data_IF_550556640522
#
_entry.id   IF_550556640522
#
_cell.length_a   1.000
_cell.length_b   1.000
_cell.length_c   1.000
_cell.angle_alpha   90.00
_cell.angle_beta   90.00
_cell.angle_gamma   90.00
#
_symmetry.space_group_name_H-M   'P 1'
#
loop_
_entity.id
_entity.type
_entity.pdbx_description
1 polymer ?
#
# COMPACT_ATOMS: atom_id res chain seq x y z
N UNK A 1 -42.03 -58.42 -68.10
CA UNK A 1 -41.17 -57.89 -67.46
C UNK A 1 -39.92 -57.79 -67.73
N UNK A 2 -39.54 -56.97 -68.80
CA UNK A 2 -38.72 -55.38 -68.03
C UNK A 2 -37.49 -55.90 -67.03
N UNK A 3 -36.21 -55.64 -66.90
CA UNK A 3 -35.56 -54.90 -67.96
C UNK A 3 -33.82 -55.20 -67.83
N UNK A 4 -33.10 -54.77 -69.17
CA UNK A 4 -31.88 -54.36 -69.46
C UNK A 4 -30.64 -54.30 -68.38
N UNK A 5 -29.28 -54.90 -68.92
CA UNK A 5 -28.20 -54.84 -68.31
C UNK A 5 -27.64 -52.96 -68.08
N UNK A 6 -27.15 -52.19 -66.96
CA UNK A 6 -26.42 -51.49 -67.02
C UNK A 6 -25.62 -51.04 -66.65
N UNK A 7 -24.35 -51.13 -66.96
CA UNK A 7 -23.23 -51.36 -66.28
C UNK A 7 -22.82 -49.59 -65.91
N UNK A 8 -22.41 -49.63 -64.54
CA UNK A 8 -22.23 -48.20 -64.03
C UNK A 8 -20.67 -48.26 -64.35
N UNK A 9 -20.56 -47.19 -64.88
CA UNK A 9 -18.93 -46.83 -65.28
C UNK A 9 -18.68 -46.06 -64.09
N UNK A 10 -17.50 -46.47 -63.63
CA UNK A 10 -16.37 -45.68 -62.44
C UNK A 10 -16.14 -44.80 -62.71
N UNK A 11 -16.98 -43.01 -62.29
CA UNK A 11 -16.54 -41.81 -62.50
C UNK A 11 -15.50 -41.81 -60.95
N UNK A 12 -14.92 -41.90 -61.08
CA UNK A 12 -13.58 -41.32 -60.38
C UNK A 12 -13.87 -39.58 -59.96
N UNK A 13 -14.58 -38.83 -59.65
CA UNK A 13 -14.78 -37.84 -59.63
C UNK A 13 -13.71 -37.46 -58.88
N UNK A 14 -12.28 -36.73 -59.40
CA UNK A 14 -11.63 -36.14 -58.37
C UNK A 14 -12.15 -34.98 -58.34
N UNK A 15 -12.61 -34.72 -56.98
CA UNK A 15 -12.46 -33.42 -56.41
C UNK A 15 -11.72 -33.24 -55.56
N UNK A 16 -10.88 -31.92 -56.56
CA UNK A 16 -9.71 -31.51 -55.60
C UNK A 16 -10.01 -30.18 -54.87
N UNK A 17 -10.49 -30.70 -53.72
CA UNK A 17 -10.51 -29.73 -52.75
C UNK A 17 -9.27 -28.97 -52.41
N UNK A 18 -9.43 -28.19 -53.30
CA UNK A 18 -8.20 -26.32 -53.52
C UNK A 18 -8.55 -26.57 -51.84
N UNK A 19 -7.80 -26.67 -50.96
CA UNK A 19 -7.38 -25.96 -49.62
C UNK A 19 -6.97 -25.00 -50.03
N UNK A 20 -7.59 -23.96 -50.08
CA UNK A 20 -7.37 -22.08 -50.11
C UNK A 20 -6.54 -22.00 -48.82
N UNK A 21 -5.05 -22.43 -48.45
CA UNK A 21 -4.39 -21.73 -48.06
C UNK A 21 -4.31 -20.55 -47.76
N UNK A 22 -5.61 -20.31 -46.74
CA UNK A 22 -5.57 -18.42 -46.64
C UNK A 22 -3.89 -18.47 -45.84
N UNK A 23 -2.99 -17.97 -46.73
CA UNK A 23 -1.76 -17.70 -46.50
C UNK A 23 -1.98 -16.22 -45.03
N UNK A 24 -1.94 -16.85 -43.95
CA UNK A 24 -1.75 -15.08 -42.95
C UNK A 24 -1.05 -14.20 -43.98
N UNK A 25 -1.38 -13.32 -44.49
CA UNK A 25 -0.82 -12.30 -44.97
C UNK A 25 0.16 -12.05 -43.59
N UNK A 26 1.42 -12.25 -44.30
CA UNK A 26 2.16 -11.27 -43.24
C UNK A 26 1.81 -9.90 -43.11
N UNK A 27 1.79 -9.45 -41.96
CA UNK A 27 1.42 -7.91 -42.21
C UNK A 27 2.19 -7.48 -42.58
N UNK A 28 2.46 -6.24 -43.45
CA UNK A 28 3.37 -5.50 -44.30
C UNK A 28 4.36 -5.23 -43.01
N UNK A 29 5.37 -5.14 -43.44
CA UNK A 29 7.17 -5.11 -43.02
C UNK A 29 6.73 -3.58 -41.90
N UNK A 30 6.61 -4.70 -40.34
CA UNK A 30 6.04 -3.88 -39.34
C UNK A 30 7.38 -2.31 -39.16
N UNK A 31 6.52 -1.20 -39.07
CA UNK A 31 7.65 0.22 -39.05
C UNK A 31 7.52 0.18 -37.43
N UNK A 32 8.04 1.10 -37.19
CA UNK A 32 8.05 1.39 -35.35
C UNK A 32 6.80 1.73 -35.01
N UNK A 33 6.29 2.79 -35.96
CA UNK A 33 4.98 3.55 -36.00
C UNK A 33 3.88 2.65 -35.81
N UNK A 34 3.89 1.53 -36.14
CA UNK A 34 2.95 0.67 -36.09
C UNK A 34 2.53 0.05 -34.42
N UNK A 35 3.29 0.10 -33.94
CA UNK A 35 3.33 -0.36 -32.63
C UNK A 35 3.38 0.74 -31.74
N UNK A 36 3.77 1.95 -31.70
CA UNK A 36 3.40 3.27 -31.05
C UNK A 36 2.22 3.64 -30.43
N UNK A 37 2.30 3.79 -29.12
CA UNK A 37 0.57 4.15 -28.20
C UNK A 37 0.60 5.64 -27.85
N UNK A 38 0.30 6.90 -28.35
CA UNK A 38 0.45 7.68 -28.01
C UNK A 38 -0.40 7.94 -27.02
N UNK A 39 -1.87 7.24 -26.84
CA UNK A 39 -3.13 7.47 -25.74
C UNK A 39 -3.23 6.48 -24.92
N UNK A 40 -3.71 6.30 -23.65
CA UNK A 40 -4.15 7.58 -22.86
C UNK A 40 -2.70 8.38 -23.00
N UNK A 41 -2.09 10.23 -23.10
CA UNK A 41 -1.25 10.22 -22.33
C UNK A 41 -0.58 10.52 -20.83
N UNK A 42 -0.09 10.33 -20.15
CA UNK A 42 0.48 10.05 -18.75
C UNK A 42 -0.34 11.42 -17.94
N UNK A 43 -0.43 12.04 -16.76
CA UNK A 43 -0.68 13.06 -16.37
C UNK A 43 0.46 13.69 -15.90
N UNK A 44 0.81 15.00 -16.10
CA UNK A 44 2.15 15.60 -15.73
C UNK A 44 1.84 15.95 -14.05
N UNK A 45 3.38 15.63 -13.60
CA UNK A 45 3.47 16.01 -12.36
C UNK A 45 4.75 16.27 -11.85
N UNK A 46 4.35 17.93 -11.29
CA UNK A 46 6.34 17.83 -10.51
C UNK A 46 6.10 17.50 -9.44
N UNK A 47 7.14 17.06 -9.30
CA UNK A 47 7.87 16.26 -8.20
C UNK A 47 8.11 17.34 -7.11
N UNK A 48 8.23 16.57 -5.94
CA UNK A 48 8.66 17.34 -4.57
C UNK A 48 10.19 17.63 -4.54
N UNK A 49 10.61 18.78 -3.96
CA UNK A 49 11.95 18.91 -3.57
C UNK A 49 12.94 18.74 -3.03
N UNK A 50 13.74 18.24 -2.70
CA UNK A 50 14.79 18.07 -0.99
C UNK A 50 14.74 19.66 0.12
N UNK A 51 14.44 19.40 0.95
CA UNK A 51 13.96 20.41 1.79
C UNK A 51 15.47 20.23 2.85
N UNK A 52 15.43 21.77 3.58
CA UNK A 52 16.67 21.48 4.62
C UNK A 52 15.55 20.88 5.83
N UNK A 53 14.36 20.52 6.11
CA UNK A 53 13.50 20.49 7.17
C UNK A 53 12.78 19.03 7.15
N UNK A 54 12.85 18.03 5.58
CA UNK A 54 13.07 16.86 5.97
C UNK A 54 14.06 16.08 5.40
N UNK A 55 13.67 14.51 5.85
CA UNK A 55 14.50 13.88 5.15
C UNK A 55 13.80 13.79 3.40
N UNK A 56 13.09 13.30 3.11
CA UNK A 56 12.70 13.04 1.83
C UNK A 56 12.20 14.29 1.07
N UNK A 57 11.52 13.86 0.41
CA UNK A 57 11.25 15.30 -0.88
C UNK A 57 9.71 15.62 -0.15
N UNK A 58 9.72 16.89 -0.32
CA UNK A 58 8.33 17.78 0.03
C UNK A 58 7.32 16.98 -1.27
N UNK A 59 5.95 16.82 -1.05
CA UNK A 59 5.21 16.24 -1.48
C UNK A 59 4.91 16.90 -3.37
N UNK A 60 4.63 16.04 -3.97
CA UNK A 60 4.60 16.14 -5.48
C UNK A 60 3.25 17.21 -5.87
N UNK A 61 3.02 17.67 -7.12
CA UNK A 61 2.41 18.84 -7.04
C UNK A 61 0.54 17.93 -6.88
N UNK A 62 0.52 16.67 -7.30
CA UNK A 62 -0.57 16.26 -7.16
C UNK A 62 -1.09 15.41 -5.75
N UNK A 63 -0.15 15.36 -4.72
CA UNK A 63 -0.08 15.20 -3.57
C UNK A 63 -1.71 15.79 -2.36
N UNK A 64 -1.98 15.32 -1.77
CA UNK A 64 -2.75 15.35 -0.64
C UNK A 64 -1.81 15.45 0.69
N UNK A 65 -1.75 16.70 1.18
CA UNK A 65 -0.56 16.80 2.17
C UNK A 65 -1.62 16.60 3.30
N UNK A 66 -1.13 15.70 4.52
CA UNK A 66 -1.70 14.89 5.24
C UNK A 66 -1.52 16.21 6.80
N UNK A 67 0.49 15.97 6.66
CA UNK A 67 0.75 16.97 7.56
C UNK A 67 2.16 17.64 6.99
N UNK A 68 2.05 18.90 7.02
CA UNK A 68 3.63 20.02 6.61
C UNK A 68 4.20 20.56 8.01
N UNK A 69 3.80 20.12 9.12
CA UNK A 69 4.29 21.09 9.80
C UNK A 69 3.22 22.35 10.62
N UNK A 70 2.20 22.40 10.30
CA UNK A 70 1.60 23.72 10.22
C UNK A 70 0.51 23.13 11.23
N UNK A 71 -0.53 22.53 11.06
CA UNK A 71 -1.46 22.13 11.81
C UNK A 71 -1.75 20.89 11.55
N UNK A 72 -2.73 19.82 12.38
CA UNK A 72 -3.14 18.50 12.47
C UNK A 72 -4.92 18.60 12.01
N UNK A 73 -5.22 19.84 11.17
CA UNK A 73 -6.56 19.97 10.28
C UNK A 73 -6.81 18.51 9.24
N UNK A 74 -6.52 17.79 8.79
CA UNK A 74 -6.38 16.49 7.97
C UNK A 74 -6.63 15.41 9.49
N UNK A 75 -6.07 15.39 10.48
CA UNK A 75 -6.81 14.29 11.55
C UNK A 75 -7.97 14.44 12.46
N UNK A 76 -8.60 13.28 13.08
CA UNK A 76 -9.22 13.22 14.25
C UNK A 76 -9.22 12.27 15.10
N UNK A 77 -9.05 12.52 16.49
CA UNK A 77 -8.85 11.97 17.50
C UNK A 77 -9.46 10.58 17.25
N UNK A 78 -9.21 8.89 17.19
CA UNK A 78 -10.19 7.72 17.44
C UNK A 78 -9.54 7.08 18.84
N UNK A 79 -10.83 6.82 19.32
CA UNK A 79 -10.31 6.16 21.04
C UNK A 79 -10.49 4.67 20.81
N UNK A 80 -9.93 4.01 21.80
CA UNK A 80 -10.23 2.19 21.51
C UNK A 80 -10.16 1.76 20.03
N UNK A 81 -9.99 2.32 19.08
CA UNK A 81 -9.27 1.83 17.59
C UNK A 81 -8.95 0.35 17.82
N UNK A 82 -9.69 -0.59 17.06
CA UNK A 82 -9.22 -1.70 16.84
C UNK A 82 -9.16 -2.07 15.28
N UNK A 83 -8.45 -2.89 14.36
CA UNK A 83 -8.46 -3.38 13.28
C UNK A 83 -9.55 -4.17 12.78
N UNK A 84 -10.35 -5.02 13.47
CA UNK A 84 -11.52 -5.63 13.89
C UNK A 84 -12.89 -5.15 13.89
N UNK A 85 -12.69 -3.47 14.51
CA UNK A 85 -13.72 -2.74 14.74
C UNK A 85 -13.59 -1.67 14.51
N UNK A 86 -12.91 -1.15 13.46
CA UNK A 86 -12.79 0.15 12.24
C UNK A 86 -13.67 0.91 12.36
N UNK A 87 -14.94 0.28 11.88
CA UNK A 87 -16.58 0.87 11.67
C UNK A 87 -16.55 1.78 13.19
N UNK A 88 -15.89 1.64 14.41
CA UNK A 88 -16.11 2.49 15.53
C UNK A 88 -15.30 3.58 14.95
N UNK A 89 -16.09 4.79 14.97
CA UNK A 89 -15.57 6.38 14.92
C UNK A 89 -15.98 6.46 15.72
N UNK A 90 -15.56 6.52 17.28
CA UNK A 90 -15.43 7.14 18.22
C UNK A 90 -14.67 8.17 18.45
N UNK A 91 -14.92 9.03 17.35
CA UNK A 91 -13.91 10.38 16.99
C UNK A 91 -14.01 11.87 17.85
N UNK A 92 -12.84 12.25 17.66
CA UNK A 92 -12.83 13.36 18.66
C UNK A 92 -12.25 14.47 17.70
N UNK A 93 -11.65 15.59 18.57
CA UNK A 93 -10.74 16.56 18.13
C UNK A 93 -9.31 16.15 18.35
N UNK A 94 -8.28 16.17 17.21
CA UNK A 94 -7.03 15.30 17.55
C UNK A 94 -6.68 16.68 18.33
N UNK A 95 -5.96 15.89 19.71
CA UNK A 95 -5.17 17.14 21.09
C UNK A 95 -3.71 16.83 20.63
N UNK A 96 -3.29 15.74 19.71
CA UNK A 96 -1.60 15.71 19.94
C UNK A 96 -1.25 16.71 19.94
N UNK A 97 0.02 17.20 20.38
CA UNK A 97 0.72 18.76 20.36
C UNK A 97 1.40 18.65 18.57
N UNK A 98 1.51 19.87 18.38
CA UNK A 98 2.38 20.69 17.13
C UNK A 98 3.26 21.05 17.90
N UNK A 99 4.42 20.81 17.95
CA UNK A 99 5.61 21.57 18.05
C UNK A 99 6.82 21.77 17.03
N UNK A 100 7.30 22.74 17.24
CA UNK A 100 8.45 23.03 16.18
C UNK A 100 8.21 22.43 14.61
N UNK A 101 7.15 22.33 13.95
CA UNK A 101 6.74 21.47 13.00
C UNK A 101 6.36 20.11 12.98
N UNK A 102 6.44 19.44 14.23
CA UNK A 102 6.03 18.21 14.50
C UNK A 102 4.77 17.78 15.36
N UNK A 103 4.06 16.62 14.64
CA UNK A 103 3.01 16.47 15.93
C UNK A 103 3.43 14.73 16.03
N UNK A 104 3.36 15.06 17.61
CA UNK A 104 3.87 14.14 18.60
C UNK A 104 2.17 13.15 18.97
N UNK A 105 2.78 12.03 19.31
CA UNK A 105 1.55 11.02 19.48
C UNK A 105 1.62 11.63 21.46
N UNK A 106 0.40 11.04 21.26
CA UNK A 106 -0.23 11.29 23.13
C UNK A 106 -0.68 10.32 23.52
N UNK A 107 -0.99 9.55 24.31
CA UNK A 107 -1.51 8.58 25.05
C UNK A 107 -3.05 8.86 25.37
N UNK A 108 -4.25 7.89 25.17
CA UNK A 108 -5.23 7.89 25.01
C UNK A 108 -6.03 7.46 23.53
N UNK A 109 -5.22 8.48 22.40
CA UNK A 109 -6.13 8.07 21.09
C UNK A 109 -4.88 8.15 20.13
N UNK A 110 -5.06 7.42 19.23
CA UNK A 110 -4.74 7.28 18.11
C UNK A 110 -5.40 8.58 16.98
N UNK A 111 -4.13 8.57 16.06
CA UNK A 111 -4.67 10.26 14.82
C UNK A 111 -5.21 9.33 13.81
N UNK A 112 -6.30 9.67 13.20
CA UNK A 112 -6.86 9.15 12.35
C UNK A 112 -6.88 10.39 11.30
N UNK A 113 -6.94 10.07 9.58
CA UNK A 113 -7.37 10.84 8.53
C UNK A 113 -8.62 11.05 8.20
N UNK A 114 -8.96 12.37 7.96
CA UNK A 114 -10.66 12.64 7.49
C UNK A 114 -10.64 11.98 5.91
N UNK A 115 -10.29 11.66 5.60
CA UNK A 115 -10.15 11.29 4.03
C UNK A 115 -9.70 9.77 4.06
N UNK A 116 -10.00 9.24 3.03
CA UNK A 116 -10.17 7.59 2.65
C UNK A 116 -9.98 7.25 1.50
N UNK A 117 -8.89 5.92 1.49
CA UNK A 117 -8.08 5.96 0.49
C UNK A 117 -8.05 4.63 -0.08
N UNK A 118 -7.87 4.32 -1.55
CA UNK A 118 -7.79 3.13 -1.88
C UNK A 118 -6.70 2.88 -2.20
N UNK A 119 -6.16 2.36 -3.48
CA UNK A 119 -4.97 2.76 -4.31
C UNK A 119 -3.92 4.07 -3.72
N UNK A 120 -2.43 3.96 -3.43
CA UNK A 120 -2.03 4.63 -2.94
C UNK A 120 -0.13 5.16 -2.58
N UNK A 121 0.35 5.86 -3.20
CA UNK A 121 1.57 6.24 -2.75
C UNK A 121 1.22 7.29 -1.35
N UNK A 122 2.16 6.71 -0.36
CA UNK A 122 2.35 7.42 0.85
C UNK A 122 3.67 7.51 1.43
N UNK A 123 4.29 8.67 1.63
CA UNK A 123 5.50 9.54 2.97
C UNK A 123 4.67 9.89 3.87
N UNK A 124 5.71 9.07 4.85
CA UNK A 124 5.78 9.33 6.15
C UNK A 124 7.10 9.50 6.86
N UNK A 125 7.15 10.84 7.48
CA UNK A 125 9.02 10.65 8.59
C UNK A 125 8.18 10.39 9.80
N UNK A 126 9.00 9.77 10.10
CA UNK A 126 9.18 9.85 11.85
C UNK A 126 10.35 9.84 12.72
N UNK A 127 10.19 10.18 13.73
CA UNK A 127 11.27 9.65 15.32
C UNK A 127 10.82 8.71 16.08
N UNK A 128 11.58 8.12 16.88
CA UNK A 128 11.00 7.36 18.13
C UNK A 128 12.00 8.36 19.03
N UNK A 129 11.11 8.65 20.43
CA UNK A 129 11.43 9.18 21.24
C UNK A 129 13.07 9.66 21.75
N UNK A 130 14.01 10.21 21.89
CA UNK A 130 15.33 10.49 22.22
C UNK A 130 15.41 10.03 23.51
N UNK A 131 14.30 9.86 24.54
CA UNK A 131 14.67 9.39 25.58
C UNK A 131 14.49 7.74 25.47
N UNK A 132 15.58 6.90 25.36
CA UNK A 132 15.27 5.24 25.25
C UNK A 132 14.91 5.36 26.65
N UNK A 133 13.27 4.64 26.68
CA UNK A 133 12.65 3.63 27.58
C UNK A 133 11.83 2.31 27.07
N UNK A 134 12.02 1.26 28.05
CA UNK A 134 11.43 0.19 27.49
C UNK A 134 12.20 -0.56 26.86
N UNK A 135 11.81 -1.67 26.23
CA UNK A 135 12.75 -2.90 25.57
C UNK A 135 11.85 -3.98 24.25
N UNK A 136 11.98 -4.17 23.35
CA UNK A 136 10.95 -5.02 22.70
C UNK A 136 9.75 -3.61 21.95
N UNK A 137 9.08 -4.37 22.00
CA UNK A 137 7.54 -3.36 21.44
C UNK A 137 6.96 -2.83 22.53
N UNK A 138 7.90 -2.19 23.73
CA UNK A 138 7.64 -1.07 24.74
C UNK A 138 8.62 -0.10 24.60
N UNK A 139 9.31 -0.23 23.47
CA UNK A 139 10.18 1.14 23.12
C UNK A 139 9.47 1.91 22.09
N UNK A 140 9.76 2.87 22.23
CA UNK A 140 9.09 3.62 21.05
C UNK A 140 8.12 3.28 20.00
N UNK A 141 7.06 2.64 20.46
CA UNK A 141 6.13 2.00 19.69
C UNK A 141 5.13 2.89 19.26
N UNK A 142 4.32 2.59 18.12
CA UNK A 142 3.41 3.14 17.07
C UNK A 142 2.96 2.10 16.09
N UNK A 143 2.06 2.58 14.92
CA UNK A 143 2.06 2.21 13.70
C UNK A 143 1.28 2.72 13.14
N UNK A 144 1.53 2.58 11.39
CA UNK A 144 0.58 3.33 10.26
C UNK A 144 0.37 2.20 9.75
N UNK A 145 -1.60 2.16 9.89
CA UNK A 145 -2.78 1.57 9.59
C UNK A 145 -3.22 2.00 8.20
N UNK A 146 -2.32 0.84 7.37
CA UNK A 146 -3.21 1.10 5.84
C UNK A 146 -4.77 0.79 5.69
N UNK A 147 -5.21 1.72 5.18
CA UNK A 147 -7.12 1.64 5.04
C UNK A 147 -7.35 1.56 6.75
N UNK A 148 -6.85 1.84 7.70
CA UNK A 148 -6.98 1.39 9.19
C UNK A 148 -7.33 -0.01 9.84
N UNK A 149 -6.55 -0.93 9.04
CA UNK A 149 -6.27 -2.22 9.09
C UNK A 149 -4.95 -3.01 9.42
N UNK A 150 -4.15 -2.44 9.02
CA UNK A 150 -3.19 -3.11 8.54
C UNK A 150 -1.83 -2.19 8.52
N UNK A 151 -1.17 -2.84 9.96
CA UNK A 151 -0.33 -2.20 10.66
C UNK A 151 1.13 -2.59 9.96
N UNK A 152 1.64 -1.28 9.40
CA UNK A 152 3.15 -1.02 8.83
C UNK A 152 3.85 -0.80 10.33
N UNK A 153 4.47 -1.66 10.99
CA UNK A 153 4.76 -1.15 12.28
C UNK A 153 6.27 -0.16 12.25
N UNK A 154 6.00 0.97 13.41
CA UNK A 154 6.43 1.69 14.05
C UNK A 154 6.91 1.49 15.04
N UNK A 155 8.49 1.63 15.33
CA UNK A 155 9.04 0.72 16.59
C UNK A 155 10.84 1.61 16.64
N UNK A 156 11.32 1.81 17.61
CA UNK A 156 12.90 1.73 17.95
C UNK A 156 13.25 0.58 17.73
N UNK A 157 14.03 -0.40 16.97
CA UNK A 157 14.22 -1.14 17.06
C UNK A 157 16.22 -0.85 16.71
N UNK A 158 16.28 0.30 16.94
CA UNK A 158 18.25 0.45 16.60
C UNK A 158 18.75 0.23 18.61
N UNK A 159 19.40 -1.50 18.17
CA UNK A 159 19.88 -1.66 19.29
C UNK A 159 18.40 -2.35 20.25
N UNK A 160 17.71 -2.72 19.66
CA UNK A 160 16.74 -3.16 20.73
C UNK A 160 15.81 -4.60 20.14
N UNK A 161 16.41 -5.70 20.13
CA UNK A 161 15.27 -6.74 19.89
C UNK A 161 14.53 -6.93 20.13
N UNK A 162 13.18 -7.63 19.24
CA UNK A 162 12.19 -8.02 19.65
C UNK A 162 11.38 -9.40 18.31
N UNK A 163 10.55 -9.80 18.85
CA UNK A 163 10.17 -10.35 17.37
C UNK A 163 9.95 -10.42 15.74
N UNK A 164 10.25 -10.76 15.23
CA UNK A 164 11.26 -10.75 14.00
C UNK A 164 10.13 -10.24 12.90
N UNK A 165 8.87 -10.78 13.51
CA UNK A 165 7.22 -10.25 12.62
C UNK A 165 6.47 -9.12 13.14
N UNK A 166 7.18 -8.22 14.05
CA UNK A 166 6.47 -7.56 14.65
C UNK A 166 7.42 -6.12 14.89
N UNK A 167 8.80 -6.35 14.46
CA UNK A 167 10.09 -5.07 13.93
C UNK A 167 9.20 -4.31 13.24
N UNK A 168 9.62 -3.18 13.44
CA UNK A 168 9.85 -1.71 12.36
C UNK A 168 10.44 -2.58 11.10
N UNK A 169 9.01 -1.74 9.82
CA UNK A 169 8.88 -2.15 8.77
C UNK A 169 8.14 -3.75 8.62
N UNK A 170 7.97 -4.38 9.37
CA UNK A 170 7.09 -5.33 9.61
C UNK A 170 5.48 -5.10 8.82
N UNK A 171 5.40 -5.70 8.01
CA UNK A 171 3.04 -5.92 7.96
C UNK A 171 2.81 -6.70 9.32
N UNK A 172 2.48 -6.10 10.44
CA UNK A 172 2.80 -6.43 12.19
C UNK A 172 1.96 -7.81 12.01
N UNK A 173 2.82 -9.26 12.42
CA UNK A 173 2.51 -10.55 12.95
C UNK A 173 2.34 -10.94 11.47
N UNK A 174 2.33 -10.94 10.08
CA UNK A 174 2.62 -11.53 8.84
C UNK A 174 3.71 -11.02 7.93
N UNK A 175 4.48 -10.10 7.55
CA UNK A 175 5.74 -9.95 6.82
C UNK A 175 6.70 -9.56 7.67
N UNK A 176 7.90 -10.33 7.62
CA UNK A 176 9.10 -9.78 8.33
C UNK A 176 10.04 -8.90 7.51
N UNK A 177 10.49 -7.87 7.65
CA UNK A 177 11.24 -7.19 7.11
C UNK A 177 12.37 -7.31 6.45
N UNK A 178 12.91 -7.03 4.80
CA UNK A 178 14.02 -7.81 4.55
C UNK A 178 14.87 -7.03 5.17
N UNK A 179 14.77 -6.20 6.22
CA UNK A 179 16.22 -5.62 6.63
C UNK A 179 15.99 -4.74 7.86
N UNK A 180 17.21 -4.29 8.66
CA UNK A 180 16.68 -3.52 9.75
C UNK A 180 17.41 -2.02 9.03
N UNK A 181 17.07 -1.38 8.86
CA UNK A 181 18.12 -0.12 8.26
C UNK A 181 17.63 1.22 9.34
N UNK A 182 17.22 1.01 10.58
CA UNK A 182 16.83 1.55 11.62
C UNK A 182 18.32 3.10 11.84
N UNK A 183 17.71 4.17 12.02
CA UNK A 183 18.29 5.07 12.98
C UNK A 183 18.23 5.23 14.10
N UNK A 184 19.09 5.59 14.94
CA UNK A 184 18.94 5.78 16.39
C UNK A 184 17.54 6.63 16.90
N UNK A 185 17.52 6.45 17.68
CA UNK A 185 16.41 7.12 18.77
C UNK A 185 16.76 8.75 18.73
N UNK A 186 15.63 9.04 18.18
CA UNK A 186 15.65 11.06 17.85
C UNK A 186 15.66 11.45 16.37
N UNK A 187 16.21 10.37 15.69
CA UNK A 187 16.93 10.60 14.19
C UNK A 187 15.35 10.40 13.48
N UNK A 188 15.22 10.96 12.77
CA UNK A 188 14.06 11.08 11.45
C UNK A 188 14.40 9.63 10.66
N UNK A 189 13.44 8.89 10.48
CA UNK A 189 13.23 7.56 9.83
C UNK A 189 12.14 8.34 8.67
N UNK A 190 12.45 7.39 7.60
CA UNK A 190 11.72 7.75 6.30
C UNK A 190 10.74 6.39 5.54
N UNK A 191 9.45 6.45 5.50
CA UNK A 191 8.78 5.71 5.10
C UNK A 191 8.38 6.06 3.57
N UNK A 192 8.50 5.44 2.27
CA UNK A 192 8.33 5.63 1.17
C UNK A 192 7.56 4.10 0.76
N UNK A 193 5.74 4.27 0.53
CA UNK A 193 5.10 3.04 0.84
C UNK A 193 4.19 3.27 -0.36
N UNK A 194 4.30 2.13 -1.41
CA UNK A 194 3.34 1.72 -2.16
C UNK A 194 2.31 1.20 -2.00
N UNK A 195 0.31 1.18 -1.66
CA UNK A 195 -0.14 -0.02 -1.27
C UNK A 195 -1.28 0.01 -2.49
N UNK A 196 -1.72 -1.24 -2.52
CA UNK A 196 -2.46 -1.47 -3.66
C UNK A 196 -3.87 -2.17 -2.63
N UNK A 197 -4.85 -1.68 -2.65
CA UNK A 197 -5.76 -1.76 -2.03
C UNK A 197 -6.03 -3.60 -1.98
N UNK A 198 -6.85 -4.07 -1.31
CA UNK A 198 -7.77 -5.92 -1.59
C UNK A 198 -8.60 -5.73 -2.20
N UNK A 199 -9.32 -6.06 -2.96
CA UNK A 199 -10.62 -6.25 -3.97
C UNK A 199 -11.60 -7.60 -3.48
N UNK A 200 -13.01 -7.24 -3.19
CA UNK A 200 -13.60 -8.10 -2.57
C UNK A 200 -14.76 -8.05 -4.15
N UNK A 201 -15.55 -8.89 -3.86
CA UNK A 201 -16.56 -9.80 -4.99
C UNK A 201 -18.16 -9.39 -3.66
N UNK A 202 -19.11 -9.32 -4.19
CA UNK A 202 -20.58 -9.12 -3.70
C UNK A 202 -20.62 -10.06 -2.81
N UNK A 203 -19.81 -10.90 -2.58
CA UNK A 203 -20.66 -11.78 -0.95
C UNK A 203 -19.18 -11.88 -0.34
N UNK A 204 -18.86 -10.58 -0.33
CA UNK A 204 -17.63 -10.11 0.39
C UNK A 204 -16.10 -11.05 0.26
N UNK A 205 -15.79 -11.87 -0.45
CA UNK A 205 -14.91 -12.57 -0.56
C UNK A 205 -14.13 -11.84 -1.02
N UNK A 206 -12.74 -12.13 -0.67
CA UNK A 206 -11.65 -11.18 -1.08
C UNK A 206 -10.86 -12.05 -2.33
N UNK A 207 -11.07 -11.11 -3.49
CA UNK A 207 -10.49 -11.56 -4.92
C UNK A 207 -8.75 -11.25 -5.02
N UNK A 208 -8.75 -10.57 -4.53
CA UNK A 208 -7.33 -9.76 -4.74
C UNK A 208 -6.52 -9.08 -3.06
N UNK A 209 -5.71 -9.89 -2.30
CA UNK A 209 -5.23 -9.67 -1.26
C UNK A 209 -5.01 -7.94 -1.39
N UNK A 210 -4.53 -7.49 -0.48
CA UNK A 210 -3.61 -6.28 -0.07
C UNK A 210 -2.38 -6.14 -0.48
N UNK A 211 -1.87 -5.87 -1.23
CA UNK A 211 -0.15 -5.37 -1.37
C UNK A 211 0.70 -4.53 -1.08
N UNK A 212 1.86 -4.34 -0.43
CA UNK A 212 2.33 -3.00 -0.19
C UNK A 212 3.87 -3.47 -0.09
N UNK A 213 4.45 -2.17 -0.82
CA UNK A 213 6.44 -2.07 -1.02
C UNK A 213 6.91 -1.11 -0.58
N UNK A 214 7.27 -1.11 0.51
CA UNK A 214 8.13 -0.12 1.57
C UNK A 214 9.36 -0.03 1.95
N UNK A 215 9.73 0.75 1.77
CA UNK A 215 11.17 1.48 2.00
C UNK A 215 11.60 2.18 3.21
N UNK A 216 12.09 1.48 4.21
CA UNK A 216 13.02 2.24 4.96
C UNK A 216 14.24 3.17 5.04
N UNK A 217 14.19 4.72 5.02
CA UNK A 217 15.42 5.24 4.66
C UNK A 217 16.08 5.17 3.32
N UNK A 218 15.44 4.29 2.19
CA UNK A 218 15.86 4.29 1.14
C UNK A 218 15.95 2.97 0.87
N UNK A 219 16.07 2.08 1.99
CA UNK A 219 15.95 0.58 2.11
C UNK A 219 14.60 0.16 1.72
N UNK A 220 14.63 -1.33 0.64
CA UNK A 220 13.41 -1.83 0.48
C UNK A 220 13.44 -3.16 1.80
N UNK A 221 12.70 -2.98 2.65
CA UNK A 221 11.95 -4.09 3.93
C UNK A 221 10.80 -4.67 3.24
N UNK A 222 10.05 -3.83 2.70
CA UNK A 222 8.98 -4.84 1.67
C UNK A 222 8.48 -4.75 1.02
N UNK A 223 8.68 -5.83 -0.19
CA UNK A 223 8.55 -5.91 -1.62
C UNK A 223 7.30 -6.71 -2.04
N UNK A 224 6.41 -5.58 -2.53
CA UNK A 224 5.25 -6.33 -2.71
C UNK A 224 4.75 -7.32 -1.72
N UNK A 225 4.13 -7.15 -0.80
CA UNK A 225 4.30 -8.12 0.58
C UNK A 225 2.43 -8.53 0.29
N UNK A 226 2.03 -9.70 0.21
CA UNK A 226 0.92 -9.58 0.47
C UNK A 226 0.45 -9.72 1.81
N UNK A 227 -0.79 -8.78 2.25
CA UNK A 227 -1.41 -8.53 3.08
C UNK A 227 -2.64 -10.02 3.42
N UNK A 228 -2.44 -10.49 4.16
CA UNK A 228 -3.32 -11.83 4.53
C UNK A 228 -5.05 -11.64 5.30
N UNK A 229 -4.94 -10.12 5.82
CA UNK A 229 -5.82 -10.04 6.47
C UNK A 229 -5.92 -8.56 7.64
N UNK A 230 -6.58 -8.56 8.40
CA UNK A 230 -5.73 -7.55 9.61
C UNK A 230 -5.02 -7.74 10.13
N UNK A 231 -4.37 -6.82 10.63
CA UNK A 231 -2.96 -7.31 11.82
C UNK A 231 -3.48 -7.00 13.37
N UNK A 232 -2.92 -8.72 14.08
CA UNK A 232 -4.04 -8.83 14.87
C UNK A 232 -2.69 -9.08 15.96
N UNK A 233 -2.70 -8.52 17.35
CA UNK A 233 -2.21 -9.15 18.21
C UNK A 233 -2.29 -10.30 18.67
N UNK A 234 -3.50 -10.96 18.95
CA UNK A 234 -3.86 -12.25 19.08
C UNK A 234 -4.50 -13.09 18.17
N UNK A 235 -4.43 -14.05 17.73
CA UNK A 235 -5.09 -14.82 16.93
C UNK A 235 -4.43 -14.55 15.49
N UNK A 236 -5.34 -15.06 14.29
CA UNK A 236 -4.80 -15.30 12.64
C UNK A 236 -5.39 -13.88 12.19
N UNK A 237 -4.91 -13.18 11.00
CA UNK A 237 -4.94 -11.92 10.27
C UNK A 237 -7.06 -12.73 9.72
N UNK A 238 -8.00 -11.68 9.95
CA UNK A 238 -9.23 -11.77 9.65
C UNK A 238 -9.79 -10.90 8.39
N UNK A 239 -9.93 -11.61 7.61
CA UNK A 239 -10.89 -11.26 6.13
C UNK A 239 -12.27 -10.60 6.43
N UNK A 240 -12.34 -8.91 6.20
CA UNK A 240 -13.58 -8.69 6.36
C UNK A 240 -13.33 -7.65 5.39
N UNK A 241 -14.74 -7.58 4.42
CA UNK A 241 -14.80 -6.78 3.51
C UNK A 241 -14.98 -5.53 3.86
N UNK A 242 -14.16 -4.96 2.70
CA UNK A 242 -14.45 -3.15 3.05
C UNK A 242 -13.83 -1.99 1.72
N UNK A 243 -14.32 -0.94 1.82
CA UNK A 243 -13.89 0.07 0.61
C UNK A 243 -12.83 0.68 1.27
N UNK A 244 -12.63 2.01 0.52
CA UNK A 244 -11.43 3.11 1.23
C UNK A 244 -11.76 3.35 2.43
N UNK A 245 -10.12 3.29 2.85
CA UNK A 245 -10.30 3.25 5.02
C UNK A 245 -9.37 4.54 4.56
N UNK A 246 -8.95 5.34 6.26
CA UNK A 246 -7.95 6.58 6.66
C UNK A 246 -6.90 5.75 6.67
N UNK A 247 -5.83 6.60 6.65
CA UNK A 247 -4.26 6.25 6.90
C UNK A 247 -4.77 7.03 8.95
N UNK A 248 -4.42 5.62 9.55
CA UNK A 248 -4.21 5.98 11.09
C UNK A 248 -2.72 5.80 11.53
N UNK A 249 -2.42 6.93 12.70
CA UNK A 249 -1.04 6.42 12.95
C UNK A 249 -1.56 6.20 14.94
N UNK A 250 -1.21 5.43 15.02
CA UNK A 250 -1.37 4.56 16.47
C UNK A 250 -0.70 5.22 17.60
N UNK A 251 -1.43 5.57 18.86
CA UNK A 251 -0.94 5.58 19.98
C UNK A 251 -0.79 4.31 20.52
N UNK A 252 0.51 4.02 21.16
CA UNK A 252 0.85 3.16 22.10
C UNK A 252 1.86 3.76 23.14
N UNK A 253 1.23 4.93 23.79
CA UNK A 253 1.59 5.30 24.77
C UNK A 253 3.42 5.88 24.64
N UNK A 254 4.23 5.71 23.85
CA UNK A 254 5.26 6.48 23.34
C UNK A 254 5.14 7.94 22.38
N UNK A 255 5.51 8.73 23.10
CA UNK A 255 5.74 10.00 22.29
C UNK A 255 6.44 10.15 20.69
N UNK A 256 5.73 9.48 19.71
CA UNK A 256 6.80 9.12 18.68
C UNK A 256 6.20 10.53 17.70
N UNK A 257 7.03 11.38 17.25
CA UNK A 257 6.99 12.34 16.41
C UNK A 257 6.57 12.09 15.20
N UNK A 258 6.02 12.65 14.17
CA UNK A 258 5.66 12.97 12.69
C UNK A 258 5.91 14.06 12.18
N UNK A 259 6.11 14.00 11.22
CA UNK A 259 6.46 15.67 9.86
C UNK A 259 6.46 14.50 8.08
N UNK A 260 6.06 15.59 7.78
CA UNK A 260 6.13 15.32 6.15
C UNK A 260 4.96 14.19 5.78
N UNK A 261 3.78 14.06 5.78
CA UNK A 261 3.20 13.29 5.79
C UNK A 261 2.22 13.81 4.58
N UNK A 262 2.75 12.90 3.28
CA UNK A 262 1.63 13.11 2.25
C UNK A 262 1.39 12.21 1.39
N UNK A 263 0.12 12.25 0.56
CA UNK A 263 -0.40 10.70 0.37
C UNK A 263 -0.85 11.06 -1.49
N UNK A 264 -0.57 10.40 -2.33
CA UNK A 264 -1.09 10.21 -4.05
C UNK A 264 -2.13 9.24 -4.07
N UNK A 265 -2.90 9.12 -4.71
CA UNK A 265 -3.89 7.89 -5.25
C UNK A 265 -3.42 7.36 -6.68
N UNK A 266 -3.18 6.03 -6.30
CA UNK A 266 -2.46 5.33 -7.40
C UNK A 266 -4.18 5.21 -8.78
#
# INVERSE_FOLDING_TARGET
>A
MKNTPLSLAFCIGLVGLSVAAVAQTQPSKQTPESTEIWEPVPPVVTPGTASANTSGTTPPSDAIVLFDGKNADEWVAIKGYSPASWENKNEGPLKWPVKDGVLYSTLGFSARSKKEFNDFQLHVEFKTPEKVEGKSQGRGNSGIFLQGRYELQVLDNYNNPTYVDGMVGSIYKQAIPLANPSRPPGEWQTYDIVYQAPRFNKAGMMTDYAYVTVLLNGVLVQNHAAIRGTTEYIGYPKVQAHGAGPILLQDHGNPVGFRNIWIRSL
#
